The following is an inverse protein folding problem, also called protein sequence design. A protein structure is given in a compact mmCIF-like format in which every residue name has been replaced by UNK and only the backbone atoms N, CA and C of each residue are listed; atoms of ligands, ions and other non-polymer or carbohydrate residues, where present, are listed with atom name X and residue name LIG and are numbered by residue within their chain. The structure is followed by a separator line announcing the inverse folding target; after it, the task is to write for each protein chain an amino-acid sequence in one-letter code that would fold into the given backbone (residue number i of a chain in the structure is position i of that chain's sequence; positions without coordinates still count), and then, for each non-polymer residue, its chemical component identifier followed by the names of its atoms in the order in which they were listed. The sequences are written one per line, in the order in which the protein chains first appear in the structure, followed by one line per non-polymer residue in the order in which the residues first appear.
data_IF_542959456079
#
_entry.id   IF_542959456079
#
_cell.length_a   1.000
_cell.length_b   1.000
_cell.length_c   1.000
_cell.angle_alpha   90.00
_cell.angle_beta   90.00
_cell.angle_gamma   90.00
#
_symmetry.space_group_name_H-M   'P 1'
#
loop_
_entity.id
_entity.type
_entity.pdbx_description
1 polymer ?
#
# COMPACT_ATOMS: atom_id res chain seq x y z
N UNK A 1 29.72 39.74 18.21
CA UNK A 1 29.87 38.70 17.40
C UNK A 1 29.00 37.41 17.54
N UNK A 2 28.37 37.03 16.98
CA UNK A 2 27.78 35.58 17.92
C UNK A 2 28.22 34.22 16.35
N UNK A 3 28.30 33.20 16.85
CA UNK A 3 28.68 31.88 16.69
C UNK A 3 27.79 31.37 17.12
N UNK A 4 26.82 30.54 17.25
CA UNK A 4 26.13 29.26 18.09
C UNK A 4 26.93 28.12 17.04
N UNK A 5 26.96 27.20 17.46
CA UNK A 5 27.36 25.68 17.21
C UNK A 5 27.11 24.71 17.66
N UNK A 6 26.37 23.76 17.14
CA UNK A 6 25.10 22.57 17.64
C UNK A 6 25.70 22.00 18.64
N UNK A 7 25.27 21.65 19.58
CA UNK A 7 24.83 20.31 20.27
C UNK A 7 24.60 18.86 19.76
N UNK A 8 24.75 18.02 19.49
CA UNK A 8 24.52 16.81 19.01
C UNK A 8 23.71 16.30 20.49
N UNK A 9 22.33 15.74 19.88
CA UNK A 9 21.28 14.80 20.52
C UNK A 9 22.13 13.30 20.43
N UNK A 10 22.42 12.60 21.56
CA UNK A 10 22.69 11.57 21.69
C UNK A 10 21.70 11.14 22.53
N UNK A 11 20.99 9.89 22.26
CA UNK A 11 19.69 9.35 23.15
C UNK A 11 20.83 7.86 23.63
N UNK A 12 21.34 8.13 25.22
CA UNK A 12 21.47 6.87 25.33
C UNK A 12 20.62 6.64 25.88
N UNK A 13 20.54 5.31 25.78
CA UNK A 13 19.35 4.09 26.94
C UNK A 13 19.87 3.78 27.98
N UNK A 14 19.41 4.21 29.09
CA UNK A 14 19.92 4.04 30.51
C UNK A 14 18.91 2.52 30.77
N UNK A 15 19.63 1.51 30.74
CA UNK A 15 18.30 0.43 31.42
C UNK A 15 18.56 0.82 32.83
N UNK A 16 17.70 0.86 33.70
CA UNK A 16 17.29 0.75 34.91
C UNK A 16 16.54 -0.63 35.56
N UNK A 17 17.12 -1.32 36.11
CA UNK A 17 16.54 -2.50 36.46
C UNK A 17 15.51 -2.54 37.96
N UNK A 18 14.12 -3.28 37.80
CA UNK A 18 13.88 -3.60 38.97
C UNK A 18 13.70 -3.10 39.90
N UNK A 19 12.13 -3.19 41.18
CA UNK A 19 11.70 -3.76 42.07
C UNK A 19 10.82 -2.98 42.27
N UNK A 20 9.66 -3.83 42.56
CA UNK A 20 8.35 -4.17 43.46
C UNK A 20 8.04 -2.62 43.75
N UNK A 21 6.12 -3.19 43.29
CA UNK A 21 5.15 -2.25 43.98
C UNK A 21 4.09 -2.74 43.02
N UNK A 22 3.34 -3.47 43.69
CA UNK A 22 1.70 -4.23 42.50
C UNK A 22 0.71 -2.71 43.55
N UNK A 23 -0.45 -2.19 43.17
CA UNK A 23 -1.74 -1.90 43.41
C UNK A 23 -2.55 -2.97 42.60
N UNK A 24 -3.74 -3.08 43.22
CA UNK A 24 -4.84 -4.10 43.39
C UNK A 24 -5.86 -3.53 41.94
N UNK A 25 -6.38 -4.22 41.06
CA UNK A 25 -6.91 -4.25 40.07
C UNK A 25 -8.07 -4.07 40.80
N UNK A 26 -9.04 -2.96 40.33
CA UNK A 26 -10.34 -2.73 40.67
C UNK A 26 -11.80 -3.36 39.85
N UNK A 27 -12.27 -4.12 39.98
CA UNK A 27 -12.98 -4.75 39.27
C UNK A 27 -14.07 -3.86 38.90
N UNK A 28 -14.32 -3.37 37.55
CA UNK A 28 -15.75 -2.48 37.29
C UNK A 28 -16.19 -3.60 36.61
N UNK A 29 -18.07 -3.96 36.89
CA UNK A 29 -19.02 -4.56 36.73
C UNK A 29 -19.42 -3.82 35.32
N UNK A 30 -19.57 -5.14 34.78
CA UNK A 30 -20.53 -4.34 33.31
C UNK A 30 -21.93 -4.50 33.75
N UNK A 31 -22.56 -3.67 33.66
CA UNK A 31 -24.10 -3.28 33.31
C UNK A 31 -24.41 -3.25 31.63
N UNK A 32 -25.59 -4.27 31.33
CA UNK A 32 -25.90 -4.03 30.19
C UNK A 32 -27.20 -3.18 29.93
N UNK A 33 -27.06 -2.32 29.09
CA UNK A 33 -28.40 -1.22 28.74
C UNK A 33 -27.83 -1.19 27.36
N UNK A 34 -29.13 -1.72 26.41
CA UNK A 34 -30.37 -1.15 25.30
C UNK A 34 -29.40 -0.18 24.53
N UNK A 35 -29.95 -1.16 23.09
CA UNK A 35 -29.78 -0.37 21.89
C UNK A 35 -30.72 0.85 21.42
N UNK A 36 -30.05 1.92 20.74
CA UNK A 36 -30.65 2.45 19.77
C UNK A 36 -30.32 1.65 18.44
N UNK A 37 -30.79 1.53 17.43
CA UNK A 37 -30.70 0.68 15.85
C UNK A 37 -30.68 2.33 14.84
N UNK A 38 -29.78 2.62 14.08
CA UNK A 38 -29.19 3.53 13.38
C UNK A 38 -28.41 2.48 11.90
N UNK A 39 -29.86 2.33 11.32
CA UNK A 39 -29.32 1.26 10.58
C UNK A 39 -28.78 1.99 9.27
N UNK A 40 -27.37 1.96 9.03
CA UNK A 40 -26.37 2.56 8.27
C UNK A 40 -25.83 1.80 7.23
N UNK A 41 -26.84 2.14 5.79
CA UNK A 41 -26.39 1.24 5.08
C UNK A 41 -24.90 1.46 4.30
N UNK A 42 -23.96 0.48 4.93
CA UNK A 42 -22.42 0.68 4.45
C UNK A 42 -22.27 -0.20 3.08
N UNK A 43 -22.06 0.21 1.97
CA UNK A 43 -21.91 -1.07 1.12
C UNK A 43 -20.35 -1.72 0.89
N UNK A 44 -20.62 -2.56 1.55
CA UNK A 44 -19.35 -3.80 1.50
C UNK A 44 -18.32 -3.66 0.15
N UNK A 45 -17.50 -3.08 0.95
CA UNK A 45 -16.31 -3.25 -0.05
C UNK A 45 -15.61 -4.54 -0.28
N UNK A 46 -16.13 -5.48 -1.40
CA UNK A 46 -15.69 -6.76 -2.08
C UNK A 46 -13.89 -6.29 -2.48
N UNK A 47 -13.13 -7.29 -1.06
CA UNK A 47 -11.73 -7.65 -1.10
C UNK A 47 -11.82 -8.95 -1.44
N UNK A 48 -11.38 -9.54 -2.78
CA UNK A 48 -11.04 -10.43 -3.28
C UNK A 48 -9.32 -11.09 -3.85
N UNK A 49 -8.77 -11.82 -2.79
CA UNK A 49 -8.02 -12.67 -2.69
C UNK A 49 -7.78 -14.01 -3.70
N UNK A 50 -7.18 -13.78 -5.07
CA UNK A 50 -7.37 -15.29 -5.85
C UNK A 50 -5.66 -15.22 -5.85
N UNK A 51 -4.98 -16.50 -5.14
CA UNK A 51 -3.63 -16.98 -5.50
C UNK A 51 -4.41 -18.31 -6.17
N UNK A 52 -3.24 -17.69 -7.86
CA UNK A 52 -3.73 -18.54 -8.79
C UNK A 52 -2.80 -19.80 -8.23
N UNK A 53 -3.48 -20.82 -8.59
CA UNK A 53 -2.72 -22.30 -8.98
C UNK A 53 -2.81 -23.01 -10.12
N UNK A 54 -1.83 -23.00 -10.80
CA UNK A 54 -1.91 -23.68 -12.06
C UNK A 54 -1.47 -24.93 -11.89
N UNK A 55 -2.28 -25.82 -12.92
CA UNK A 55 -1.88 -27.18 -12.89
C UNK A 55 -1.04 -27.38 -14.50
N UNK A 56 0.13 -28.07 -14.47
CA UNK A 56 0.77 -28.24 -15.79
C UNK A 56 -0.25 -29.30 -16.43
N UNK A 57 -0.18 -28.16 -17.67
CA UNK A 57 -0.96 -29.48 -19.01
C UNK A 57 0.56 -29.22 -20.03
N UNK A 58 0.89 -30.62 -20.51
CA UNK A 58 1.84 -30.70 -21.55
C UNK A 58 1.38 -30.46 -22.85
N UNK A 59 2.03 -29.32 -23.42
CA UNK A 59 2.02 -30.06 -25.04
C UNK A 59 2.94 -28.96 -25.49
N UNK A 60 4.20 -29.05 -26.34
CA UNK A 60 4.69 -27.96 -27.00
C UNK A 60 4.38 -27.75 -28.29
N UNK A 61 4.76 -26.43 -28.65
CA UNK A 61 4.75 -25.90 -30.12
C UNK A 61 4.78 -24.55 -30.16
N UNK A 62 6.24 -23.96 -29.58
CA UNK A 62 6.28 -22.45 -29.04
C UNK A 62 6.37 -21.61 -30.56
N UNK A 63 5.12 -21.35 -31.04
CA UNK A 63 5.28 -20.47 -32.37
C UNK A 63 4.60 -18.78 -31.50
N UNK A 64 5.45 -17.77 -31.66
CA UNK A 64 5.79 -16.80 -30.90
C UNK A 64 4.81 -15.85 -32.18
N UNK A 65 3.50 -15.92 -32.08
CA UNK A 65 2.88 -14.84 -33.50
C UNK A 65 2.87 -13.71 -32.27
N UNK A 66 3.03 -12.52 -33.32
CA UNK A 66 3.51 -11.47 -32.78
C UNK A 66 2.58 -10.84 -33.56
N UNK A 67 1.03 -11.09 -33.29
CA UNK A 67 -0.50 -11.02 -33.82
C UNK A 67 -0.74 -9.31 -33.43
N UNK A 68 -0.05 -8.32 -34.14
CA UNK A 68 -0.85 -7.18 -34.37
C UNK A 68 -1.93 -6.82 -35.21
N UNK A 69 -3.12 -7.20 -34.76
CA UNK A 69 -4.61 -7.24 -35.44
C UNK A 69 -5.89 -6.88 -35.14
N UNK A 70 -6.36 -5.71 -34.59
CA UNK A 70 -7.69 -5.96 -34.39
C UNK A 70 -8.84 -7.49 -34.54
N UNK A 71 -9.48 -7.98 -33.44
CA UNK A 71 -10.44 -8.66 -33.75
C UNK A 71 -10.48 -9.95 -33.28
N UNK A 72 -10.65 -9.95 -31.62
CA UNK A 72 -10.66 -10.89 -30.72
C UNK A 72 -12.25 -11.29 -30.39
N UNK A 73 -12.65 -12.89 -31.30
CA UNK A 73 -13.52 -13.71 -30.41
C UNK A 73 -13.22 -13.83 -29.27
N UNK A 74 -14.09 -14.69 -28.74
CA UNK A 74 -13.70 -15.22 -27.12
C UNK A 74 -12.86 -16.32 -26.62
N UNK A 75 -11.44 -16.28 -27.01
CA UNK A 75 -10.22 -16.64 -26.94
C UNK A 75 -10.00 -17.05 -25.33
N UNK A 76 -9.32 -17.73 -25.20
CA UNK A 76 -8.91 -18.28 -23.47
C UNK A 76 -8.12 -17.24 -23.20
N UNK A 77 -8.60 -16.18 -21.79
CA UNK A 77 -7.93 -14.83 -21.72
C UNK A 77 -6.69 -15.71 -21.34
N UNK A 78 -5.48 -14.42 -21.61
CA UNK A 78 -4.21 -15.33 -20.96
C UNK A 78 -4.22 -15.05 -19.63
N UNK A 79 -2.66 -15.35 -18.84
CA UNK A 79 -2.59 -14.73 -17.31
C UNK A 79 -2.83 -13.35 -17.11
N UNK A 80 -3.54 -13.13 -16.20
CA UNK A 80 -3.11 -11.25 -15.86
C UNK A 80 -2.01 -11.05 -15.19
N UNK A 81 -1.39 -10.08 -16.05
CA UNK A 81 -0.22 -9.21 -15.67
C UNK A 81 -0.22 -7.81 -14.80
N UNK A 82 0.26 -7.50 -14.00
CA UNK A 82 -0.07 -6.72 -12.58
C UNK A 82 1.64 -6.26 -12.77
N UNK A 83 1.82 -4.68 -12.86
CA UNK A 83 3.23 -4.07 -12.37
C UNK A 83 3.04 -3.48 -10.77
N UNK A 84 4.46 -3.55 -9.90
CA UNK A 84 4.84 -3.38 -8.80
C UNK A 84 5.04 -1.79 -9.33
N UNK A 85 4.64 -0.73 -8.37
CA UNK A 85 4.79 0.62 -8.47
C UNK A 85 6.16 1.00 -7.67
N UNK A 86 6.59 2.27 -7.83
CA UNK A 86 7.57 2.70 -7.82
C UNK A 86 7.66 2.75 -5.88
N UNK A 87 8.38 2.36 -4.84
CA UNK A 87 8.34 2.35 -3.21
C UNK A 87 8.37 4.08 -2.93
N UNK A 88 8.47 4.90 -3.96
CA UNK A 88 8.21 6.58 -3.65
C UNK A 88 6.98 6.88 -4.36
N UNK A 89 6.11 6.03 -5.04
CA UNK A 89 5.08 6.43 -5.68
C UNK A 89 4.50 7.80 -4.89
N UNK A 90 3.98 7.58 -3.43
CA UNK A 90 3.89 8.47 -2.80
C UNK A 90 5.11 9.46 -1.84
N UNK A 91 4.83 10.76 -1.81
CA UNK A 91 5.62 11.45 -0.68
C UNK A 91 5.96 11.20 0.31
N UNK A 92 6.94 11.34 1.00
CA UNK A 92 7.32 11.31 2.35
C UNK A 92 6.43 11.46 3.73
N UNK A 93 5.07 12.85 3.05
CA UNK A 93 3.84 13.14 3.79
C UNK A 93 2.70 12.90 3.56
N UNK A 94 2.79 11.58 3.04
CA UNK A 94 1.63 10.52 2.20
C UNK A 94 0.49 11.35 1.53
N UNK A 95 0.85 12.92 1.43
CA UNK A 95 -0.19 14.04 1.06
C UNK A 95 0.10 14.14 -0.73
N UNK A 96 1.01 13.32 -1.01
CA UNK A 96 0.99 14.13 -2.18
C UNK A 96 1.31 13.08 -3.47
N UNK A 97 1.18 12.66 -4.84
CA UNK A 97 1.87 11.74 -5.89
C UNK A 97 2.96 12.46 -5.76
N UNK A 98 4.36 11.52 -6.00
CA UNK A 98 5.62 11.77 -6.70
C UNK A 98 5.69 11.73 -8.16
N UNK A 99 6.27 13.12 -8.57
CA UNK A 99 6.29 13.10 -10.20
C UNK A 99 4.58 12.75 -11.10
N UNK A 100 3.85 13.33 -10.33
CA UNK A 100 2.13 12.80 -11.03
C UNK A 100 2.23 13.05 -12.30
N UNK A 101 3.05 14.13 -13.17
CA UNK A 101 2.71 14.21 -14.73
C UNK A 101 3.50 12.63 -15.21
N UNK A 102 4.44 12.03 -14.95
CA UNK A 102 5.27 11.13 -15.38
C UNK A 102 4.16 9.77 -14.95
N UNK A 103 3.97 9.82 -14.01
CA UNK A 103 3.32 8.48 -13.45
C UNK A 103 2.11 8.51 -14.53
N UNK A 104 1.40 9.48 -14.58
CA UNK A 104 0.34 9.54 -15.47
C UNK A 104 0.89 8.64 -16.95
N UNK A 105 2.08 9.55 -17.22
CA UNK A 105 2.50 8.76 -18.46
C UNK A 105 3.01 7.74 -18.33
N UNK A 106 3.62 6.82 -17.60
CA UNK A 106 3.58 5.80 -16.92
C UNK A 106 2.23 4.40 -17.17
N UNK A 107 1.47 5.50 -16.49
CA UNK A 107 -0.06 4.18 -16.42
C UNK A 107 -0.65 4.33 -18.26
N UNK A 108 -0.53 5.18 -18.85
CA UNK A 108 -0.69 5.41 -19.99
C UNK A 108 -0.31 4.23 -20.65
N UNK A 109 1.11 4.52 -20.91
CA UNK A 109 2.16 3.07 -21.52
C UNK A 109 2.07 1.30 -20.66
N UNK A 110 1.96 1.47 -19.58
CA UNK A 110 1.01 0.63 -19.13
C UNK A 110 0.18 0.00 -19.59
N UNK A 111 -0.70 0.44 -19.75
CA UNK A 111 -2.37 0.14 -20.51
C UNK A 111 -2.04 0.05 -21.97
N UNK A 112 -1.20 0.89 -22.82
CA UNK A 112 -0.76 0.39 -24.07
C UNK A 112 -0.13 -0.69 -23.95
N UNK A 113 1.12 -1.02 -23.22
CA UNK A 113 1.60 -2.54 -23.06
C UNK A 113 0.61 -3.64 -23.08
N UNK A 114 -0.74 -3.33 -22.99
CA UNK A 114 -1.68 -4.72 -22.05
C UNK A 114 -2.11 -5.13 -20.77
N UNK A 115 -1.27 -4.28 -20.09
CA UNK A 115 -1.42 -4.76 -18.31
C UNK A 115 -2.59 -4.46 -18.11
N UNK A 116 -3.12 -5.61 -16.79
CA UNK A 116 -4.13 -5.69 -16.48
C UNK A 116 -4.02 -4.30 -15.11
N UNK A 117 -3.11 -4.89 -14.38
CA UNK A 117 -3.21 -3.37 -13.11
C UNK A 117 -1.66 -3.19 -12.53
N UNK A 118 -2.13 -2.43 -12.14
CA UNK A 118 -0.88 -2.09 -10.94
C UNK A 118 -0.82 -2.79 -9.66
N UNK A 119 -0.01 -3.20 -8.76
CA UNK A 119 0.72 -3.35 -7.29
C UNK A 119 0.97 -2.22 -6.24
N UNK A 120 0.32 -1.44 -5.66
CA UNK A 120 0.85 -0.80 -4.72
C UNK A 120 1.23 -1.04 -3.33
N UNK A 121 2.00 -0.60 -2.36
CA UNK A 121 2.20 -0.37 -1.03
C UNK A 121 1.83 0.68 -0.56
N UNK A 122 1.11 0.59 0.56
CA UNK A 122 0.43 1.15 1.35
C UNK A 122 1.36 0.98 2.69
N UNK A 123 2.27 2.04 2.96
CA UNK A 123 2.94 1.62 4.13
C UNK A 123 1.92 2.47 5.23
N UNK A 124 2.31 1.82 6.75
CA UNK A 124 1.60 2.04 7.65
C UNK A 124 2.15 3.25 8.37
N UNK A 125 3.58 3.30 8.25
CA UNK A 125 4.36 4.51 9.51
C UNK A 125 4.07 5.81 8.18
N UNK A 126 3.58 5.69 7.02
CA UNK A 126 3.34 6.64 6.01
C UNK A 126 2.12 7.41 6.51
N UNK A 127 1.00 6.73 6.93
CA UNK A 127 -0.33 6.85 6.80
C UNK A 127 -0.42 7.37 8.04
N UNK A 128 -0.19 6.21 9.20
CA UNK A 128 -0.13 6.94 10.76
C UNK A 128 0.78 7.16 11.33
N UNK A 129 1.53 8.15 10.04
CA UNK A 129 2.69 8.94 10.83
C UNK A 129 2.96 9.75 12.28
N UNK A 130 1.44 9.99 12.22
CA UNK A 130 1.23 11.43 13.14
C UNK A 130 1.13 11.28 14.81
N UNK A 131 -0.09 10.26 14.77
CA UNK A 131 -0.30 9.91 15.84
C UNK A 131 -1.34 8.72 15.89
N UNK A 132 -1.29 8.03 17.05
CA UNK A 132 -2.45 6.87 16.87
C UNK A 132 -4.01 6.95 16.23
N UNK A 133 -4.60 6.19 15.19
CA UNK A 133 -5.60 6.63 14.39
C UNK A 133 -5.86 7.95 13.71
N UNK A 134 -4.83 8.72 13.48
CA UNK A 134 -4.67 9.87 12.70
C UNK A 134 -4.00 9.19 11.27
N UNK A 135 -5.13 9.15 10.29
CA UNK A 135 -4.65 8.42 8.99
C UNK A 135 -4.33 9.57 7.66
N UNK A 136 -3.38 9.65 7.23
CA UNK A 136 -3.38 10.15 5.93
C UNK A 136 -3.64 9.58 4.48
N UNK A 137 -4.50 9.68 3.80
CA UNK A 137 -4.73 9.41 2.65
C UNK A 137 -4.85 9.88 1.63
N UNK A 138 -4.10 10.98 1.30
CA UNK A 138 -4.37 11.88 0.15
C UNK A 138 -3.83 11.52 -0.79
N UNK A 139 -2.47 11.15 -0.69
CA UNK A 139 -1.38 10.58 -1.73
C UNK A 139 -2.09 9.36 -2.31
N UNK A 140 -2.54 7.86 -1.78
CA UNK A 140 -2.74 7.36 -2.13
C UNK A 140 -4.35 7.24 -2.46
N UNK A 141 -4.96 8.02 -2.22
CA UNK A 141 -6.41 7.92 -2.82
C UNK A 141 -6.08 8.80 -4.36
N UNK A 142 -5.05 9.68 -4.33
CA UNK A 142 -4.64 10.40 -5.76
C UNK A 142 -4.17 8.91 -6.39
N UNK A 143 -2.94 8.58 -6.13
CA UNK A 143 -2.40 7.73 -6.68
C UNK A 143 -3.74 6.80 -7.66
N UNK A 144 -4.50 5.94 -6.64
CA UNK A 144 -6.14 4.61 -6.86
C UNK A 144 -6.76 5.63 -7.79
N UNK A 145 -7.01 6.93 -7.89
CA UNK A 145 -7.89 7.82 -8.87
C UNK A 145 -7.32 7.46 -9.83
N UNK A 146 -5.58 8.02 -10.23
CA UNK A 146 -4.89 8.26 -11.22
C UNK A 146 -5.17 6.83 -12.07
N UNK A 147 -4.69 5.83 -11.71
CA UNK A 147 -4.64 4.72 -11.89
C UNK A 147 -6.19 4.05 -12.81
N UNK A 148 -7.34 4.37 -11.52
CA UNK A 148 -8.73 3.89 -12.47
C UNK A 148 -8.64 4.94 -13.43
N UNK A 149 -8.66 6.20 -13.40
CA UNK A 149 -8.74 6.71 -14.61
C UNK A 149 -8.10 6.53 -15.85
N UNK A 150 -6.73 5.58 -16.09
CA UNK A 150 -6.18 4.80 -17.01
C UNK A 150 -7.23 3.67 -17.47
N UNK A 151 -7.60 3.32 -16.74
CA UNK A 151 -8.72 2.10 -16.51
C UNK A 151 -7.90 0.79 -16.12
N UNK A 152 -6.60 0.71 -15.76
CA UNK A 152 -5.58 -0.09 -14.73
C UNK A 152 -6.66 -0.73 -13.65
N UNK A 153 -6.54 -1.78 -13.60
CA UNK A 153 -6.49 -2.47 -11.99
C UNK A 153 -5.92 -2.25 -10.95
N UNK A 154 -6.05 -2.19 -10.26
CA UNK A 154 -5.01 -1.75 -8.26
C UNK A 154 -5.24 -2.85 -7.39
N UNK A 155 -4.01 -3.60 -6.99
CA UNK A 155 -3.75 -4.55 -6.20
C UNK A 155 -2.99 -3.62 -4.92
N UNK A 156 -3.44 -3.85 -3.80
CA UNK A 156 -2.89 -3.04 -2.37
C UNK A 156 -2.15 -4.19 -1.87
N UNK A 157 -0.86 -4.15 -1.25
CA UNK A 157 -0.79 -4.51 -0.35
C UNK A 157 -0.31 -3.66 0.97
N UNK A 158 -0.98 -3.90 2.26
CA UNK A 158 -0.59 -3.19 3.67
C UNK A 158 0.55 -3.61 4.13
N UNK A 159 1.31 -2.73 4.04
CA UNK A 159 2.84 -2.84 4.49
C UNK A 159 3.14 -2.46 6.14
N UNK A 160 2.48 -3.61 6.79
CA UNK A 160 2.86 -3.24 7.94
C UNK A 160 4.68 -3.41 8.55
N UNK A 161 5.23 -3.71 7.43
CA UNK A 161 7.23 -3.46 7.54
C UNK A 161 7.66 -2.14 7.46
N UNK A 162 9.07 -1.92 8.30
CA UNK A 162 9.74 -1.07 7.65
C UNK A 162 10.15 -1.02 6.40
N UNK A 163 10.45 -0.18 5.41
CA UNK A 163 11.06 0.36 4.25
C UNK A 163 12.55 0.33 4.67
N UNK A 164 13.22 0.14 3.54
CA UNK A 164 14.75 0.32 4.05
C UNK A 164 15.85 -1.33 4.60
N UNK A 165 16.97 -1.25 4.07
CA UNK A 165 17.35 -2.53 4.52
C UNK A 165 18.61 -2.44 5.84
N UNK A 166 19.12 -0.66 5.60
CA UNK A 166 20.06 -0.19 7.12
C UNK A 166 20.68 1.20 6.20
N UNK A 167 21.92 1.63 6.48
CA UNK A 167 22.55 2.41 6.37
C UNK A 167 22.82 2.79 4.86
N UNK A 168 22.27 3.95 4.52
CA UNK A 168 22.59 4.08 2.57
C UNK A 168 21.71 3.28 1.67
N UNK A 169 20.52 2.71 2.40
CA UNK A 169 19.22 2.63 1.74
C UNK A 169 18.99 3.96 1.47
N UNK A 170 18.06 4.79 0.12
CA UNK A 170 17.40 5.95 0.00
C UNK A 170 15.94 5.93 0.86
N UNK A 171 15.68 4.95 1.41
CA UNK A 171 14.47 4.46 2.23
C UNK A 171 14.80 3.73 3.38
N UNK A 172 15.76 4.01 3.82
CA UNK A 172 16.33 3.72 5.45
C UNK A 172 15.52 5.45 6.16
#
# INVERSE_FOLDING_TARGET
MAIASSSTRSFCSTSADLSTRLPRLSTVAFIPSLRPSLSLKLKPLSVSSRLNSSNPSENGDLRYHLNRGRGRGPGPKGTPVFVKLPLDAVGPTAAQVRRRKTMEQSFRALVAAGVEGVVLEVWWGLVERDAPKVYIWQGYKELIAMAKHCGLKVRVILAFHQCGTGPGDPHW
#
